data_IF_794530486628
#
_entry.id   IF_794530486628
#
_cell.length_a   1.000
_cell.length_b   1.000
_cell.length_c   1.000
_cell.angle_alpha   90.00
_cell.angle_beta   90.00
_cell.angle_gamma   90.00
#
_symmetry.space_group_name_H-M   'P 1'
#
loop_
_entity.id
_entity.type
_entity.pdbx_description
1 polymer ?
#
# COMPACT_ATOMS: atom_id res chain seq x y z
N UNK A 1 -10.52 25.25 -7.32
CA UNK A 1 -11.50 24.79 -8.46
C UNK A 1 -11.18 23.51 -9.52
N UNK A 2 -9.81 24.01 -10.14
CA UNK A 2 -9.02 23.23 -11.02
C UNK A 2 -8.46 21.84 -10.31
N UNK A 3 -7.38 22.47 -9.32
CA UNK A 3 -6.55 21.33 -7.77
C UNK A 3 -8.01 20.60 -7.08
N UNK A 4 -8.93 20.95 -6.97
CA UNK A 4 -10.31 20.12 -6.24
C UNK A 4 -10.77 19.26 -7.42
N UNK A 5 -11.00 19.44 -8.31
CA UNK A 5 -10.85 18.42 -9.30
C UNK A 5 -9.92 17.62 -9.74
N UNK A 6 -8.73 17.66 -9.68
CA UNK A 6 -7.62 16.46 -9.58
C UNK A 6 -8.12 15.91 -7.91
N UNK A 7 -7.82 16.42 -7.34
CA UNK A 7 -7.99 15.97 -5.72
C UNK A 7 -9.38 14.55 -5.68
N UNK A 8 -10.34 15.28 -6.70
CA UNK A 8 -11.68 14.39 -6.67
C UNK A 8 -11.48 13.42 -7.90
N UNK A 9 -10.96 13.70 -8.66
CA UNK A 9 -11.04 12.60 -9.94
C UNK A 9 -9.71 12.27 -10.77
N UNK A 10 -8.64 12.74 -9.48
CA UNK A 10 -6.99 12.41 -9.84
C UNK A 10 -7.15 10.42 -10.41
N UNK A 11 -7.50 10.11 -9.35
CA UNK A 11 -7.66 8.77 -8.79
C UNK A 11 -8.09 7.80 -10.13
N UNK A 12 -9.37 8.48 -11.05
CA UNK A 12 -9.66 8.02 -12.42
C UNK A 12 -8.47 7.68 -13.42
N UNK A 13 -7.72 8.81 -13.49
CA UNK A 13 -6.31 8.66 -14.67
C UNK A 13 -5.29 7.92 -14.35
N UNK A 14 -5.10 7.81 -13.05
CA UNK A 14 -3.73 7.06 -12.52
C UNK A 14 -3.72 5.62 -12.53
N UNK A 15 -2.24 5.40 -13.28
CA UNK A 15 -1.73 4.17 -13.66
C UNK A 15 -1.82 3.01 -12.36
N UNK A 16 -2.86 2.65 -11.94
CA UNK A 16 -2.86 1.12 -11.21
C UNK A 16 -2.87 -0.09 -11.41
N UNK A 17 -3.10 -0.22 -13.06
CA UNK A 17 -3.30 -1.25 -13.13
C UNK A 17 -1.51 -1.95 -13.34
N UNK A 18 -1.11 -2.96 -12.98
CA UNK A 18 0.32 -3.20 -13.59
C UNK A 18 0.31 -4.22 -15.00
N UNK A 19 -0.43 -4.86 -15.46
CA UNK A 19 -0.78 -5.19 -16.84
C UNK A 19 -1.02 -4.03 -17.64
N UNK A 20 -1.61 -2.80 -17.52
CA UNK A 20 -2.38 -2.13 -18.32
C UNK A 20 -3.68 -2.61 -19.40
N UNK A 21 -4.26 -3.22 -18.38
CA UNK A 21 -5.06 -3.84 -19.57
C UNK A 21 -6.86 -3.50 -19.40
N UNK A 22 -6.90 -2.93 -18.12
CA UNK A 22 -7.67 -1.49 -18.32
C UNK A 22 -7.82 -0.58 -19.31
N UNK A 23 -9.03 0.10 -20.07
CA UNK A 23 -8.25 1.03 -20.77
C UNK A 23 -8.95 2.16 -20.13
N UNK A 24 -8.85 2.71 -19.80
CA UNK A 24 -8.91 4.41 -18.83
C UNK A 24 -9.48 4.60 -19.75
N UNK A 25 -10.80 5.65 -19.26
CA UNK A 25 -11.52 7.18 -20.35
C UNK A 25 -10.63 8.24 -20.12
N UNK A 26 -10.34 9.03 -20.92
CA UNK A 26 -10.03 10.72 -20.66
C UNK A 26 -11.47 11.26 -19.85
N UNK A 27 -10.82 11.53 -18.89
CA UNK A 27 -11.41 12.31 -17.37
C UNK A 27 -11.53 13.61 -17.57
N UNK A 28 -12.74 14.24 -18.45
CA UNK A 28 -12.75 15.34 -18.79
C UNK A 28 -12.71 16.84 -17.77
N UNK A 29 -12.79 16.23 -16.10
CA UNK A 29 -12.54 17.02 -15.57
C UNK A 29 -11.40 17.20 -15.09
N UNK A 30 -10.01 16.74 -15.68
CA UNK A 30 -8.74 16.93 -15.34
C UNK A 30 -8.36 17.99 -16.55
N UNK A 31 -9.14 18.18 -17.52
CA UNK A 31 -8.87 19.19 -18.29
C UNK A 31 -9.16 20.61 -18.22
N UNK A 32 -7.75 21.22 -17.77
CA UNK A 32 -7.91 22.89 -17.51
C UNK A 32 -8.39 23.38 -18.70
N UNK A 33 -8.84 23.47 -19.52
CA UNK A 33 -9.90 24.30 -20.95
C UNK A 33 -10.98 24.36 -19.70
N UNK A 34 -11.61 23.25 -19.78
CA UNK A 34 -12.82 23.22 -18.68
C UNK A 34 -13.23 24.18 -17.81
N UNK A 35 -11.81 24.96 -17.04
CA UNK A 35 -11.61 25.56 -15.87
C UNK A 35 -11.78 27.60 -16.23
N UNK A 36 -11.45 27.27 -17.88
CA UNK A 36 -11.01 28.70 -18.18
C UNK A 36 -9.32 29.23 -18.39
N UNK A 37 -8.80 27.86 -17.88
CA UNK A 37 -7.23 27.96 -18.36
C UNK A 37 -6.68 27.66 -19.58
N UNK A 38 -6.71 28.42 -20.28
CA UNK A 38 -5.73 28.50 -21.76
C UNK A 38 -4.54 28.32 -21.72
N UNK A 39 -4.10 29.33 -21.15
CA UNK A 39 -2.62 29.70 -21.59
C UNK A 39 -1.85 29.15 -20.41
N UNK A 40 -0.58 28.46 -20.47
CA UNK A 40 0.46 27.38 -20.01
C UNK A 40 1.21 28.26 -19.18
N UNK A 41 1.45 29.05 -19.84
CA UNK A 41 2.68 30.68 -19.19
C UNK A 41 2.35 30.99 -18.29
N UNK A 42 0.79 31.61 -18.01
CA UNK A 42 0.03 32.22 -17.29
C UNK A 42 0.52 31.73 -15.50
N UNK A 43 0.96 32.49 -14.98
CA UNK A 43 1.17 32.91 -13.32
C UNK A 43 0.05 32.77 -12.58
N UNK A 44 -0.20 32.00 -11.80
CA UNK A 44 -0.92 31.76 -10.56
C UNK A 44 -0.04 31.83 -9.22
N UNK A 45 -0.96 32.53 -8.33
CA UNK A 45 -0.39 32.89 -7.06
C UNK A 45 -0.84 31.60 -6.09
N UNK A 46 -0.08 30.48 -5.83
CA UNK A 46 -0.95 29.05 -5.12
C UNK A 46 -0.93 29.08 -3.77
N UNK A 47 -0.40 30.08 -2.63
CA UNK A 47 -0.96 30.22 -1.70
C UNK A 47 -2.22 30.10 -1.31
N UNK A 48 -2.43 29.01 0.11
CA UNK A 48 -3.68 28.55 0.27
C UNK A 48 -4.43 27.44 -0.83
N UNK A 49 -4.01 27.41 -2.19
CA UNK A 49 -4.51 26.93 -2.81
C UNK A 49 -3.85 25.05 -2.81
N UNK A 50 -2.47 25.18 -2.89
CA UNK A 50 -1.66 24.29 -3.19
C UNK A 50 -0.62 23.73 -1.93
N UNK A 51 -0.15 22.95 -0.72
CA UNK A 51 0.22 22.84 -0.12
C UNK A 51 1.88 21.84 -0.26
N UNK A 52 2.86 23.06 -1.08
CA UNK A 52 4.21 22.27 -1.03
C UNK A 52 5.32 22.28 0.04
N UNK A 53 4.67 23.24 1.24
CA UNK A 53 5.11 23.36 2.69
C UNK A 53 6.62 24.60 2.14
N UNK A 54 6.56 25.53 1.17
CA UNK A 54 7.13 26.61 0.72
C UNK A 54 6.22 27.81 0.75
N UNK A 55 6.79 28.95 0.82
CA UNK A 55 6.09 30.10 1.48
C UNK A 55 5.28 30.66 0.34
N UNK A 56 4.69 31.86 0.12
CA UNK A 56 4.09 32.52 -1.19
C UNK A 56 4.99 32.22 -2.60
N UNK A 57 4.62 31.44 -3.51
CA UNK A 57 4.96 31.07 -5.28
C UNK A 57 4.33 31.45 -5.91
N UNK A 58 4.46 32.23 -6.98
CA UNK A 58 3.74 32.22 -8.23
C UNK A 58 4.25 31.11 -9.19
N UNK A 59 3.57 30.31 -9.45
CA UNK A 59 3.58 29.13 -10.52
C UNK A 59 3.18 28.92 -12.10
N UNK A 60 3.61 28.56 -12.68
CA UNK A 60 2.74 28.68 -13.94
C UNK A 60 1.89 27.39 -13.88
N UNK A 61 1.20 27.78 -15.11
CA UNK A 61 -0.16 26.50 -15.18
C UNK A 61 0.20 25.14 -15.27
N UNK A 62 1.60 25.54 -16.40
CA UNK A 62 1.98 24.11 -16.85
C UNK A 62 2.41 23.29 -15.60
N UNK A 63 3.65 24.15 -14.58
CA UNK A 63 4.40 23.83 -13.24
C UNK A 63 3.16 23.10 -11.77
N UNK A 64 1.89 23.63 -12.14
CA UNK A 64 0.94 23.72 -11.13
C UNK A 64 0.27 22.19 -11.59
N UNK A 65 -0.39 21.97 -13.02
CA UNK A 65 -0.62 21.03 -13.71
C UNK A 65 0.34 19.60 -13.79
N UNK A 66 2.30 19.92 -13.84
CA UNK A 66 3.06 18.32 -13.38
C UNK A 66 2.95 18.28 -12.53
N UNK A 67 3.05 19.14 -11.28
CA UNK A 67 2.88 18.81 -9.62
C UNK A 67 1.41 18.25 -9.67
N UNK A 68 0.44 18.52 -10.15
CA UNK A 68 -0.83 17.51 -9.05
C UNK A 68 -1.03 16.46 -10.12
N UNK A 69 -0.81 16.23 -11.23
CA UNK A 69 -0.26 15.00 -11.85
C UNK A 69 0.78 14.04 -11.17
N UNK A 70 1.68 14.15 -10.99
CA UNK A 70 2.63 13.58 -10.32
C UNK A 70 2.08 13.59 -8.79
N UNK A 71 1.34 13.90 -7.89
CA UNK A 71 0.47 13.62 -6.98
C UNK A 71 -0.50 12.67 -7.23
N UNK A 72 -1.54 13.17 -7.73
CA UNK A 72 -2.78 12.48 -7.97
C UNK A 72 -2.50 11.41 -9.09
N UNK A 73 -1.79 11.62 -10.45
CA UNK A 73 -2.35 10.77 -11.33
C UNK A 73 -0.89 10.12 -11.61
N UNK A 74 -0.58 9.46 -10.29
CA UNK A 74 1.12 8.39 -10.48
C UNK A 74 0.43 6.96 -10.57
N UNK A 75 1.35 6.27 -9.65
CA UNK A 75 1.14 4.89 -9.50
C UNK A 75 0.22 4.43 -8.54
N UNK A 76 -0.55 5.36 -7.80
CA UNK A 76 -0.84 5.28 -6.59
C UNK A 76 -2.68 6.56 -6.79
N UNK A 77 -3.47 5.49 -6.30
CA UNK A 77 -4.47 6.69 -6.45
C UNK A 77 -4.97 6.74 -5.52
N UNK A 78 -5.46 7.77 -4.97
CA UNK A 78 -6.14 8.44 -3.94
C UNK A 78 -7.47 8.94 -3.82
N UNK A 79 -8.75 8.15 -2.87
CA UNK A 79 -9.96 8.76 -2.70
C UNK A 79 -9.62 8.93 -1.34
N UNK A 80 -10.05 10.72 -0.66
CA UNK A 80 -10.64 10.95 -0.13
C UNK A 80 -12.02 11.88 0.18
N UNK A 81 -11.79 12.63 -1.11
CA UNK A 81 -12.44 13.65 -1.43
C UNK A 81 -14.67 13.14 -0.68
N UNK A 82 -14.43 12.35 -0.31
CA UNK A 82 -15.85 11.61 0.14
C UNK A 82 -16.19 11.75 2.02
N UNK A 83 -14.60 12.07 2.41
CA UNK A 83 -14.99 12.26 3.94
C UNK A 83 -15.57 13.12 3.99
N UNK A 84 -16.19 13.21 5.22
CA UNK A 84 -17.27 14.24 5.36
C UNK A 84 -16.45 15.38 6.64
N UNK A 85 -15.59 15.04 7.08
CA UNK A 85 -14.75 16.04 7.94
C UNK A 85 -14.03 16.95 6.55
N UNK A 86 -14.13 18.02 6.57
CA UNK A 86 -13.44 19.33 6.10
C UNK A 86 -11.20 19.15 6.49
N UNK A 87 -11.40 19.13 7.67
CA UNK A 87 -10.56 19.19 8.41
C UNK A 87 -9.39 17.77 8.16
N UNK A 88 -9.98 16.84 8.00
CA UNK A 88 -9.42 15.74 7.76
C UNK A 88 -8.98 15.73 5.96
N UNK A 89 -9.99 15.83 5.01
CA UNK A 89 -9.88 16.26 4.17
C UNK A 89 -8.95 16.88 3.11
N UNK A 90 -8.43 18.77 4.22
CA UNK A 90 -7.12 18.90 4.44
C UNK A 90 -5.93 18.84 4.77
N UNK A 91 -6.32 17.56 5.84
CA UNK A 91 -4.89 17.25 6.51
C UNK A 91 -4.14 15.90 4.93
N UNK A 92 -5.32 15.46 4.64
CA UNK A 92 -4.85 14.63 3.27
C UNK A 92 -4.32 15.54 2.15
N UNK A 93 -4.86 16.34 1.67
CA UNK A 93 -4.19 17.39 0.74
C UNK A 93 -3.00 17.92 0.86
N UNK A 94 -2.62 18.28 2.45
CA UNK A 94 -1.30 19.02 2.88
C UNK A 94 -0.31 17.66 2.76
N UNK A 95 -0.73 16.48 3.60
CA UNK A 95 0.19 15.46 3.51
C UNK A 95 0.65 14.93 2.18
N UNK A 96 -0.61 14.61 1.25
CA UNK A 96 0.09 14.02 -0.32
C UNK A 96 0.77 14.94 -0.98
N UNK A 97 0.57 16.85 -0.82
CA UNK A 97 1.19 17.39 -1.75
C UNK A 97 2.72 17.72 -1.52
N UNK A 98 2.54 17.97 0.21
CA UNK A 98 3.71 18.13 0.68
C UNK A 98 4.73 17.11 0.86
N UNK A 99 4.24 15.50 0.85
CA UNK A 99 5.17 14.70 0.71
C UNK A 99 5.38 14.38 -0.76
N UNK A 100 4.03 14.79 -1.62
CA UNK A 100 4.81 14.42 -3.07
C UNK A 100 5.64 15.28 -3.97
N UNK A 101 5.58 16.49 -3.44
CA UNK A 101 6.96 16.88 -3.28
C UNK A 101 8.21 16.50 -2.95
N UNK A 102 8.58 15.28 -2.51
CA UNK A 102 9.54 14.73 -2.18
C UNK A 102 9.34 13.42 -3.05
N UNK A 103 9.43 13.39 -4.19
CA UNK A 103 9.82 12.38 -4.73
C UNK A 103 10.01 10.62 -3.60
N UNK A 104 8.44 9.89 -4.07
CA UNK A 104 8.53 8.74 -3.39
C UNK A 104 9.72 7.86 -3.51
N UNK A 105 10.44 8.01 -4.68
CA UNK A 105 11.96 6.89 -4.71
C UNK A 105 12.81 7.97 -4.05
N UNK A 106 13.25 9.07 -3.53
CA UNK A 106 14.54 9.95 -2.87
C UNK A 106 14.41 9.60 -1.44
N UNK A 107 13.28 9.22 -0.56
CA UNK A 107 13.56 8.35 0.55
C UNK A 107 13.94 7.00 0.81
N UNK A 108 13.56 6.04 -0.08
CA UNK A 108 13.94 4.92 0.25
C UNK A 108 15.75 4.42 -0.04
N UNK A 109 16.20 4.20 1.50
CA UNK A 109 17.04 3.41 1.74
C UNK A 109 17.95 2.33 0.98
N UNK A 110 19.22 2.11 0.46
CA UNK A 110 19.38 0.64 0.04
C UNK A 110 19.28 -0.48 0.61
N UNK A 111 19.51 -0.26 1.65
CA UNK A 111 18.70 -1.84 2.78
C UNK A 111 17.53 -1.85 2.88
N UNK A 112 16.48 -0.89 2.81
CA UNK A 112 15.35 -0.72 2.72
C UNK A 112 14.96 -1.46 0.94
N UNK A 113 15.53 -1.08 0.06
CA UNK A 113 15.38 -1.74 -0.85
C UNK A 113 15.43 -3.05 -1.50
N UNK A 114 17.02 -3.51 -0.41
CA UNK A 114 17.27 -5.21 -0.56
C UNK A 114 16.26 -5.62 0.44
N UNK A 115 15.67 -5.13 1.79
CA UNK A 115 14.83 -6.00 2.29
C UNK A 115 13.30 -5.77 1.31
N UNK A 116 12.93 -5.44 0.68
CA UNK A 116 11.79 -5.55 -0.12
C UNK A 116 11.90 -6.13 -0.93
N UNK A 117 13.17 -6.31 -1.72
CA UNK A 117 13.47 -7.46 -2.42
C UNK A 117 13.45 -8.73 -1.85
N UNK A 118 14.32 -8.88 -1.10
CA UNK A 118 14.53 -10.03 -0.42
C UNK A 118 13.24 -10.33 0.39
N UNK A 119 11.98 -10.20 0.68
CA UNK A 119 10.80 -10.26 0.90
C UNK A 119 9.70 -10.84 -0.30
N UNK A 120 10.24 -10.58 -1.24
CA UNK A 120 9.59 -10.08 -2.55
C UNK A 120 9.87 -11.89 -3.03
N UNK A 121 11.38 -11.99 -3.11
CA UNK A 121 12.34 -13.58 -3.24
C UNK A 121 11.37 -14.09 -3.00
N UNK A 122 11.25 -14.05 -1.41
CA UNK A 122 11.49 -14.91 -0.47
C UNK A 122 9.21 -15.65 -0.60
N UNK A 123 8.76 -14.73 -1.15
CA UNK A 123 7.13 -15.44 -1.88
C UNK A 123 7.36 -16.14 -2.64
N UNK A 124 7.80 -15.91 -3.87
CA UNK A 124 7.95 -16.36 -4.89
C UNK A 124 8.78 -18.06 -5.12
N UNK A 125 9.59 -17.64 -4.35
CA UNK A 125 10.92 -18.87 -4.21
C UNK A 125 9.49 -19.90 -3.30
N UNK A 126 9.15 -19.43 -2.12
CA UNK A 126 8.23 -20.69 -1.63
C UNK A 126 6.93 -20.71 -2.38
N UNK A 127 5.54 -20.34 -3.10
CA UNK A 127 5.18 -20.65 -4.13
C UNK A 127 5.64 -21.67 -5.45
N UNK A 128 6.90 -21.66 -6.22
CA UNK A 128 7.56 -22.49 -6.87
C UNK A 128 7.93 -23.56 -6.09
N UNK A 129 8.73 -23.91 -4.76
CA UNK A 129 8.78 -25.10 -4.35
C UNK A 129 7.43 -25.47 -3.42
N UNK A 130 6.47 -24.89 -3.37
CA UNK A 130 4.82 -25.91 -2.76
C UNK A 130 5.02 -26.04 -4.10
N UNK A 131 4.41 -25.43 -5.12
CA UNK A 131 4.45 -26.23 -7.00
C UNK A 131 4.75 -28.13 -6.46
N UNK A 132 6.40 -27.62 -6.71
CA UNK A 132 7.19 -28.85 -6.51
C UNK A 132 6.50 -29.95 -5.94
N UNK A 133 6.19 -29.67 -4.60
CA UNK A 133 6.23 -30.84 -3.80
C UNK A 133 4.64 -31.04 -3.34
N UNK A 134 4.08 -30.60 -3.70
CA UNK A 134 2.35 -30.85 -3.43
C UNK A 134 2.01 -29.96 -4.76
N UNK A 135 2.09 -31.36 -5.61
CA UNK A 135 1.32 -30.71 -7.07
C UNK A 135 -0.13 -31.17 -7.34
N UNK A 136 -0.67 -31.88 -6.22
CA UNK A 136 -2.32 -31.90 -6.00
C UNK A 136 -3.08 -31.08 -5.24
N UNK A 137 -2.37 -30.67 -4.73
CA UNK A 137 -2.96 -29.86 -3.58
C UNK A 137 -3.22 -28.59 -4.19
N UNK A 138 -4.70 -28.28 -3.64
CA UNK A 138 -5.35 -26.98 -3.98
C UNK A 138 -4.46 -25.70 -3.09
N UNK A 139 -3.22 -24.86 -3.61
CA UNK A 139 -2.79 -23.87 -2.96
C UNK A 139 -3.55 -22.55 -3.23
N UNK A 140 -3.63 -21.87 -2.26
CA UNK A 140 -4.22 -20.05 -2.41
C UNK A 140 -2.49 -19.40 -2.42
N UNK A 141 -1.89 -19.61 -3.42
CA UNK A 141 -0.50 -18.39 -3.73
C UNK A 141 -0.80 -17.58 -3.64
N UNK A 142 0.17 -16.64 -3.76
CA UNK A 142 0.29 -15.01 -3.70
C UNK A 142 0.87 -14.57 -5.36
N UNK A 143 0.95 -15.58 -6.07
CA UNK A 143 1.46 -14.79 -7.66
C UNK A 143 0.90 -13.92 -8.00
N UNK A 144 1.45 -12.86 -7.93
CA UNK A 144 1.33 -11.83 -8.74
C UNK A 144 0.95 -10.68 -7.73
N UNK A 145 0.86 -11.05 -6.31
CA UNK A 145 0.20 -10.05 -5.40
C UNK A 145 1.58 -10.07 -4.28
N UNK A 146 2.59 -10.51 -4.56
CA UNK A 146 3.62 -10.74 -3.63
C UNK A 146 4.06 -8.92 -3.17
N UNK A 147 3.79 -8.22 -3.57
CA UNK A 147 4.03 -6.75 -3.24
C UNK A 147 3.32 -6.76 -1.27
N UNK A 148 1.88 -7.55 -0.92
CA UNK A 148 1.35 -7.59 -0.14
C UNK A 148 2.45 -7.90 1.52
N UNK A 149 3.30 -8.20 1.10
CA UNK A 149 4.69 -8.91 2.23
C UNK A 149 5.31 -7.63 2.79
N UNK A 150 6.03 -7.18 2.15
CA UNK A 150 6.91 -5.47 2.27
C UNK A 150 5.56 -4.47 2.74
N UNK A 151 4.30 -4.84 2.15
CA UNK A 151 3.36 -3.66 2.40
C UNK A 151 2.90 -4.21 4.49
N UNK A 152 3.29 -5.11 4.60
CA UNK A 152 2.76 -6.09 5.83
C UNK A 152 3.80 -5.20 6.87
N UNK A 153 4.88 -5.81 5.94
CA UNK A 153 6.15 -5.26 6.99
C UNK A 153 6.61 -3.40 7.80
N UNK A 154 6.36 -2.90 6.40
CA UNK A 154 5.96 -1.81 6.52
C UNK A 154 5.02 -1.28 7.68
N UNK A 155 3.71 -1.72 7.73
CA UNK A 155 2.69 -1.53 8.59
C UNK A 155 3.20 -2.08 9.76
N UNK A 156 3.86 -3.19 10.20
CA UNK A 156 4.26 -3.80 11.95
C UNK A 156 5.83 -2.88 11.79
N UNK A 157 6.36 -2.00 10.94
CA UNK A 157 7.51 -1.50 11.53
C UNK A 157 6.85 -0.21 11.89
N UNK A 158 5.52 0.44 11.13
CA UNK A 158 5.17 1.81 11.63
C UNK A 158 4.48 1.86 12.54
N UNK A 159 3.69 0.50 13.10
CA UNK A 159 2.68 -0.27 14.28
C UNK A 159 4.08 -0.01 15.61
N UNK A 160 4.91 -0.40 15.82
CA UNK A 160 6.11 -0.59 16.16
C UNK A 160 6.61 0.65 16.81
N UNK A 161 7.18 1.61 16.18
CA UNK A 161 7.46 3.14 16.06
C UNK A 161 6.75 3.35 17.08
N UNK A 162 5.32 3.70 16.66
CA UNK A 162 3.97 3.99 17.29
C UNK A 162 3.73 3.57 18.58
N UNK A 163 4.44 2.46 19.19
CA UNK A 163 4.32 1.77 20.53
C UNK A 163 2.80 0.95 20.53
N UNK A 164 2.85 0.25 19.57
CA UNK A 164 1.54 -0.43 19.21
C UNK A 164 2.11 -1.74 19.63
N UNK A 165 1.86 -2.38 21.03
CA UNK A 165 2.24 -3.71 21.20
C UNK A 165 1.68 -4.87 20.81
N UNK A 166 0.60 -4.93 20.15
CA UNK A 166 -0.61 -5.78 19.59
C UNK A 166 -1.02 -5.52 18.48
N UNK A 167 -0.83 -6.32 17.47
CA UNK A 167 -1.96 -5.77 15.71
C UNK A 167 -2.75 -7.30 16.00
N UNK A 168 -3.80 -6.97 15.60
CA UNK A 168 -4.54 -8.46 15.26
C UNK A 168 -5.18 -8.18 13.70
N UNK A 169 -4.38 -9.16 12.93
CA UNK A 169 -4.77 -9.40 11.34
C UNK A 169 -6.15 -10.46 11.40
N UNK A 170 -6.78 -9.96 10.80
CA UNK A 170 -8.10 -10.47 10.13
C UNK A 170 -7.64 -11.12 8.64
N UNK A 171 -7.77 -12.11 8.45
CA UNK A 171 -7.90 -12.64 7.09
C UNK A 171 -9.08 -13.48 6.41
N UNK A 172 -9.07 -13.46 5.55
CA UNK A 172 -10.48 -14.59 4.35
C UNK A 172 -10.38 -15.97 5.03
N UNK A 173 -11.22 -16.68 4.66
CA UNK A 173 -10.75 -18.20 4.71
C UNK A 173 -10.03 -18.92 4.60
N UNK A 174 -9.82 -18.75 3.67
CA UNK A 174 -8.17 -19.14 2.74
C UNK A 174 -7.63 -18.18 2.70
N UNK A 175 -6.39 -18.01 2.91
CA UNK A 175 -5.48 -16.97 3.45
C UNK A 175 -4.12 -17.85 2.56
N UNK A 176 -3.54 -16.36 1.99
CA UNK A 176 -2.25 -17.01 1.04
C UNK A 176 -1.53 -17.84 1.62
N UNK A 177 -0.93 -18.81 1.51
CA UNK A 177 -0.14 -19.65 1.90
C UNK A 177 1.32 -18.87 2.47
N UNK A 178 2.10 -18.12 1.49
CA UNK A 178 2.89 -17.09 1.43
C UNK A 178 3.24 -16.34 3.24
N UNK A 179 1.53 -15.44 2.92
CA UNK A 179 1.39 -14.75 3.44
C UNK A 179 1.41 -15.12 5.14
N UNK A 180 1.08 -16.48 5.66
CA UNK A 180 1.24 -17.36 7.05
C UNK A 180 2.75 -17.64 6.88
N UNK A 181 3.16 -18.49 6.15
CA UNK A 181 4.93 -18.51 6.39
C UNK A 181 6.20 -17.68 7.09
N UNK A 182 5.73 -16.67 5.16
CA UNK A 182 6.63 -15.36 5.65
C UNK A 182 6.55 -14.47 6.53
N UNK A 183 5.58 -14.68 7.11
CA UNK A 183 5.39 -13.39 8.21
C UNK A 183 5.47 -13.77 9.64
N UNK A 184 4.79 -15.26 9.65
CA UNK A 184 4.19 -15.80 11.15
C UNK A 184 5.68 -16.30 11.35
N UNK A 185 6.64 -16.58 10.70
CA UNK A 185 8.09 -17.60 10.75
C UNK A 185 7.56 -18.69 11.08
N UNK A 186 6.48 -19.41 10.43
CA UNK A 186 5.98 -20.38 11.04
C UNK A 186 7.11 -21.92 10.52
N UNK A 187 8.03 -22.00 11.25
CA UNK A 187 9.15 -22.81 11.01
C UNK A 187 8.83 -24.48 10.37
N UNK A 188 7.37 -24.82 10.78
CA UNK A 188 6.53 -26.07 10.89
C UNK A 188 5.62 -25.40 9.51
N UNK A 189 5.51 -25.38 7.90
CA UNK A 189 4.40 -25.26 7.91
C UNK A 189 3.51 -26.43 7.47
N UNK A 190 2.52 -26.62 8.81
CA UNK A 190 1.59 -26.63 8.91
C UNK A 190 0.88 -26.47 8.02
N UNK A 191 0.75 -26.98 6.47
CA UNK A 191 -0.14 -26.54 5.56
C UNK A 191 -1.28 -27.50 6.04
N UNK A 192 -2.84 -26.76 5.81
CA UNK A 192 -4.08 -27.13 6.40
C UNK A 192 -4.35 -27.73 5.35
N UNK A 193 -3.98 -29.27 5.30
CA UNK A 193 -4.20 -30.45 4.32
C UNK A 193 -6.05 -30.34 4.68
N UNK A 194 -6.69 -30.62 4.05
CA UNK A 194 -8.29 -30.86 3.62
C UNK A 194 -7.87 -32.40 3.79
N UNK A 195 -7.36 -32.80 3.36
CA UNK A 195 -6.88 -34.63 3.52
C UNK A 195 -6.48 -35.08 4.80
N UNK A 196 -6.12 -34.37 6.14
CA UNK A 196 -6.01 -34.78 7.53
C UNK A 196 -7.20 -35.08 8.30
N UNK A 197 -8.50 -35.42 7.39
CA UNK A 197 -9.55 -35.52 8.30
C UNK A 197 -10.08 -37.24 9.07
N UNK A 198 -8.90 -37.57 8.86
CA UNK A 198 -8.85 -39.37 9.49
C UNK A 198 -8.09 -39.28 10.33
N UNK A 199 -8.48 -38.84 11.81
CA UNK A 199 -8.67 -39.80 13.06
C UNK A 199 -8.28 -38.66 14.26
N UNK A 200 -9.46 -37.96 14.47
CA UNK A 200 -9.61 -37.72 16.24
C UNK A 200 -11.70 -37.71 16.26
N UNK A 201 -12.06 -39.04 16.50
CA UNK A 201 -13.20 -38.70 17.88
C UNK A 201 -13.87 -37.70 17.93
N UNK A 202 -15.17 -38.10 17.46
CA UNK A 202 -16.29 -37.45 17.63
C UNK A 202 -16.55 -36.22 18.29
N UNK A 203 -16.52 -35.15 18.27
CA UNK A 203 -17.05 -34.01 18.83
C UNK A 203 -17.50 -33.14 17.88
N UNK A 204 -19.04 -32.99 17.98
CA UNK A 204 -19.76 -31.96 17.01
C UNK A 204 -19.72 -30.79 16.88
N UNK A 205 -19.16 -30.47 15.66
CA UNK A 205 -19.63 -29.43 15.19
C UNK A 205 -19.37 -27.66 15.65
N UNK A 206 -18.37 -27.20 15.70
CA UNK A 206 -18.33 -26.21 16.02
C UNK A 206 -16.87 -25.68 15.31
N UNK A 207 -16.56 -25.12 14.23
CA UNK A 207 -14.89 -24.45 13.96
C UNK A 207 -15.03 -23.04 14.53
N UNK A 208 -14.61 -23.15 15.62
CA UNK A 208 -14.19 -22.19 15.83
C UNK A 208 -12.53 -21.99 15.57
N UNK A 209 -12.41 -21.08 14.40
CA UNK A 209 -11.21 -20.36 14.28
C UNK A 209 -10.44 -19.79 15.49
N UNK A 210 -10.02 -20.37 16.00
CA UNK A 210 -9.12 -19.59 17.38
C UNK A 210 -7.62 -20.11 16.67
N UNK A 211 -7.02 -19.55 15.99
CA UNK A 211 -5.56 -19.47 15.75
C UNK A 211 -4.91 -18.15 16.36
N UNK A 212 -4.89 -17.86 17.85
CA UNK A 212 -4.31 -16.75 18.28
C UNK A 212 -3.01 -17.22 18.42
N UNK A 213 -2.36 -16.94 17.50
CA UNK A 213 -0.44 -16.71 18.37
C UNK A 213 -0.07 -15.28 18.03
N UNK A 214 0.11 -15.04 19.58
CA UNK A 214 0.81 -13.76 19.89
C UNK A 214 1.94 -13.44 19.59
N UNK A 215 2.20 -12.58 18.65
CA UNK A 215 3.25 -11.69 18.43
C UNK A 215 3.69 -10.67 19.85
N UNK A 216 4.75 -11.06 20.70
CA UNK A 216 5.17 -9.82 21.30
C UNK A 216 6.06 -9.28 20.53
N UNK A 217 6.11 -8.03 20.31
CA UNK A 217 7.29 -7.77 19.50
C UNK A 217 8.76 -7.27 20.40
N UNK A 218 9.74 -7.78 20.43
CA UNK A 218 11.24 -7.53 21.18
C UNK A 218 11.45 -6.83 20.42
N UNK A 219 11.67 -5.43 21.30
CA UNK A 219 12.41 -4.45 21.01
C UNK A 219 13.79 -4.91 21.17
N UNK A 220 15.23 -5.29 20.30
CA UNK A 220 16.14 -5.47 20.11
C UNK A 220 16.68 -3.70 20.80
N UNK A 221 17.08 -4.55 21.89
CA UNK A 221 17.91 -2.94 22.42
C UNK A 221 19.10 -3.34 22.65
N UNK A 222 19.93 -2.85 21.35
CA UNK A 222 21.05 -2.24 21.19
C UNK A 222 21.60 -2.06 22.66
N UNK A 223 22.43 -2.61 23.09
CA UNK A 223 23.50 -3.30 24.01
C UNK A 223 24.61 -2.27 23.55
N UNK A 224 24.75 -1.03 24.15
CA UNK A 224 26.46 -0.67 24.07
C UNK A 224 27.19 -1.71 25.12
N UNK A 225 28.02 -2.05 24.16
CA UNK A 225 29.89 -2.19 25.17
C UNK A 225 30.73 -1.27 24.22
N UNK A 226 30.79 -0.21 25.39
CA UNK A 226 32.56 0.37 25.76
C UNK A 226 32.78 0.46 24.28
#
# INVERSE_FOLDING_TARGET
>A
RYADSLRTHGHRAASIDPLDLLRRERVAALDPLRYGLDDPDRTFDIDGIIWTGEGHQEWTLENITSFLNSVYVGRIAYEYMDLPSKTERQWFAKLLESQGALEPTAAINADKRKNIHALLAKSEVLDNFLQVKFPNLKRYGLEGGESMLPALDALFEAASKAGINQLILAMPHSPPSNMHASLMQQTNLRIPTQSARSSETTRTTRVRSRFFRRRTIRSNRFASQT
#
